data_IF_566035837440
#
_entry.id   IF_566035837440
#
_cell.length_a   1.000
_cell.length_b   1.000
_cell.length_c   1.000
_cell.angle_alpha   90.00
_cell.angle_beta   90.00
_cell.angle_gamma   90.00
#
_symmetry.space_group_name_H-M   'P 1'
#
loop_
_entity.id
_entity.type
_entity.pdbx_description
1 polymer ?
#
# COMPACT_ATOMS: atom_id res chain seq x y z
N UNK A 1 -45.43 15.86 -17.94
CA UNK A 1 -44.61 15.56 -16.29
C UNK A 1 -44.99 14.01 -15.71
N UNK A 2 -45.03 13.03 -16.37
CA UNK A 2 -44.98 11.97 -16.32
C UNK A 2 -43.38 11.37 -16.53
N UNK A 3 -42.95 12.00 -18.05
CA UNK A 3 -41.55 11.35 -18.27
C UNK A 3 -40.61 11.73 -17.32
N UNK A 4 -40.55 13.41 -16.60
CA UNK A 4 -39.20 13.74 -16.25
C UNK A 4 -39.14 13.06 -14.82
N UNK A 5 -39.56 12.62 -14.25
CA UNK A 5 -40.10 11.42 -12.98
C UNK A 5 -39.43 10.62 -13.38
N UNK A 6 -39.54 9.63 -14.52
CA UNK A 6 -39.23 8.26 -14.86
C UNK A 6 -37.74 8.31 -15.22
N UNK A 7 -36.86 9.08 -16.07
CA UNK A 7 -35.81 9.43 -16.33
C UNK A 7 -35.18 9.69 -14.68
N UNK A 8 -34.90 10.65 -13.83
CA UNK A 8 -34.67 10.53 -13.01
C UNK A 8 -34.97 9.30 -11.84
N UNK A 9 -35.42 8.50 -12.30
CA UNK A 9 -35.69 7.02 -11.21
C UNK A 9 -34.41 6.64 -11.90
N UNK A 10 -34.54 6.70 -12.86
CA UNK A 10 -34.04 5.41 -13.87
C UNK A 10 -32.10 5.65 -13.71
N UNK A 11 -31.72 7.39 -13.70
CA UNK A 11 -30.25 7.54 -13.34
C UNK A 11 -30.42 7.40 -11.91
N UNK A 12 -31.30 7.44 -10.74
CA UNK A 12 -31.17 7.08 -9.36
C UNK A 12 -30.64 5.04 -9.45
N UNK A 13 -31.57 4.41 -10.47
CA UNK A 13 -31.24 3.37 -10.46
C UNK A 13 -29.87 3.01 -10.96
N UNK A 14 -29.76 4.10 -12.37
CA UNK A 14 -28.12 3.70 -12.55
C UNK A 14 -27.32 3.69 -11.64
N UNK A 15 -27.18 4.47 -10.64
CA UNK A 15 -26.17 5.10 -9.75
C UNK A 15 -26.15 4.01 -8.69
N UNK A 16 -27.88 3.60 -8.31
CA UNK A 16 -27.47 2.54 -7.12
C UNK A 16 -27.05 1.22 -7.52
N UNK A 17 -27.09 0.86 -8.67
CA UNK A 17 -26.70 -0.56 -9.18
C UNK A 17 -24.90 -0.33 -9.36
N UNK A 18 -24.60 1.17 -9.75
CA UNK A 18 -23.00 1.22 -10.12
C UNK A 18 -22.54 1.25 -8.30
N UNK A 19 -23.19 1.85 -7.43
CA UNK A 19 -22.68 1.93 -6.17
C UNK A 19 -22.94 0.41 -5.35
N UNK A 20 -23.49 -0.32 -5.83
CA UNK A 20 -23.33 -1.37 -5.18
C UNK A 20 -22.45 -2.29 -6.18
N UNK A 21 -21.99 -2.25 -7.42
CA UNK A 21 -21.45 -2.80 -8.07
C UNK A 21 -19.43 -2.37 -7.41
N UNK A 22 -19.47 -1.29 -6.97
CA UNK A 22 -18.45 -0.53 -6.52
C UNK A 22 -17.89 -1.11 -4.91
N UNK A 23 -19.09 -1.24 -3.65
CA UNK A 23 -19.27 -1.60 -2.89
C UNK A 23 -18.44 -3.19 -2.89
N UNK A 24 -19.13 -3.68 -3.57
CA UNK A 24 -19.07 -5.59 -3.79
C UNK A 24 -17.81 -5.56 -3.63
N UNK A 25 -17.14 -4.98 -5.03
CA UNK A 25 -15.90 -5.42 -5.55
C UNK A 25 -14.75 -4.52 -4.44
N UNK A 26 -14.96 -3.40 -3.45
CA UNK A 26 -14.29 -2.58 -3.35
C UNK A 26 -14.11 -3.26 -1.43
N UNK A 27 -14.74 -4.06 -1.11
CA UNK A 27 -15.14 -5.16 -0.23
C UNK A 27 -13.99 -6.45 -0.43
N UNK A 28 -14.48 -6.52 -1.76
CA UNK A 28 -13.02 -7.75 -2.36
C UNK A 28 -11.64 -7.47 -2.34
N UNK A 29 -11.97 -6.12 -2.77
CA UNK A 29 -10.40 -5.88 -2.64
C UNK A 29 -9.91 -5.60 -1.50
N UNK A 30 -10.57 -4.61 -0.30
CA UNK A 30 -10.07 -4.90 0.75
C UNK A 30 -9.57 -6.04 1.39
N UNK A 31 -10.30 -7.22 1.39
CA UNK A 31 -10.51 -8.47 1.49
C UNK A 31 -8.88 -8.89 1.18
N UNK A 32 -8.33 -8.67 0.18
CA UNK A 32 -7.89 -9.30 -0.52
C UNK A 32 -6.33 -8.85 0.03
N UNK A 33 -6.29 -7.65 -0.19
CA UNK A 33 -5.37 -6.34 0.80
C UNK A 33 -5.15 -6.27 1.89
N UNK A 34 -5.83 -7.19 3.11
CA UNK A 34 -6.00 -6.99 4.18
C UNK A 34 -4.55 -7.60 5.18
N UNK A 35 -4.30 -8.68 4.15
CA UNK A 35 -2.91 -9.38 4.86
C UNK A 35 -1.48 -8.34 4.25
N UNK A 36 -1.61 -7.83 3.47
CA UNK A 36 -0.61 -6.70 2.60
C UNK A 36 -0.54 -5.59 3.41
N UNK A 37 -1.93 -5.33 4.03
CA UNK A 37 -2.09 -4.09 4.74
C UNK A 37 -1.44 -3.95 6.08
N UNK A 38 -1.57 -5.55 6.47
CA UNK A 38 -0.85 -5.70 8.08
C UNK A 38 0.39 -5.43 7.82
N UNK A 39 1.04 -6.14 7.02
CA UNK A 39 2.87 -6.26 6.67
C UNK A 39 3.05 -4.61 6.73
N UNK A 40 1.87 -3.57 5.80
CA UNK A 40 2.55 -2.24 5.58
C UNK A 40 2.49 -1.85 7.24
N UNK A 41 1.42 -1.50 8.11
CA UNK A 41 1.50 -1.27 9.53
C UNK A 41 2.55 -2.22 10.07
N UNK A 42 3.35 -3.30 9.65
CA UNK A 42 4.64 -3.86 10.87
C UNK A 42 5.74 -2.92 10.16
N UNK A 43 5.94 -3.04 9.36
CA UNK A 43 6.81 -1.93 8.99
C UNK A 43 7.39 -1.37 8.80
N UNK A 44 6.38 -0.10 8.70
CA UNK A 44 5.99 1.14 8.87
C UNK A 44 5.93 1.21 10.18
N UNK A 45 5.68 0.62 11.30
CA UNK A 45 5.61 0.74 12.68
C UNK A 45 7.33 -0.33 13.28
N UNK A 46 7.60 -0.60 12.69
CA UNK A 46 9.48 -0.96 12.82
C UNK A 46 9.88 0.07 12.09
N UNK A 47 9.75 0.96 11.66
CA UNK A 47 10.43 2.03 10.96
C UNK A 47 10.15 3.25 11.32
N UNK A 48 9.53 3.40 12.31
CA UNK A 48 9.38 4.90 13.44
C UNK A 48 10.27 4.25 14.93
N UNK A 49 9.88 3.35 14.88
CA UNK A 49 10.54 2.42 16.53
C UNK A 49 12.42 2.74 16.25
N UNK A 50 12.58 3.36 17.28
CA UNK A 50 14.10 4.15 17.47
C UNK A 50 14.37 5.73 17.64
N UNK A 51 13.26 6.36 17.11
CA UNK A 51 13.71 7.77 16.72
C UNK A 51 12.74 8.18 18.47
N UNK A 52 13.05 9.22 18.57
CA UNK A 52 13.12 10.25 20.08
C UNK A 52 11.25 10.23 19.68
N UNK A 53 11.02 9.94 20.82
CA UNK A 53 9.56 9.65 20.77
C UNK A 53 8.93 11.24 20.41
N UNK A 54 9.50 12.48 20.89
CA UNK A 54 8.83 13.38 20.58
C UNK A 54 9.14 14.26 18.91
N UNK A 55 10.15 13.08 18.11
CA UNK A 55 10.33 13.25 16.93
C UNK A 55 9.52 12.30 15.76
N UNK A 56 8.65 11.73 16.51
CA UNK A 56 7.69 10.69 15.62
C UNK A 56 6.84 11.08 14.38
N UNK A 57 6.16 11.92 15.14
CA UNK A 57 5.35 12.91 14.53
C UNK A 57 5.65 13.29 13.13
N UNK A 58 6.29 13.70 13.40
CA UNK A 58 7.32 14.43 11.82
C UNK A 58 7.58 13.55 10.96
N UNK A 59 8.42 12.56 11.11
CA UNK A 59 8.57 11.47 10.31
C UNK A 59 8.00 10.50 10.18
N UNK A 60 6.73 9.80 10.49
CA UNK A 60 5.47 9.74 10.21
C UNK A 60 4.59 10.58 9.02
N UNK A 61 4.42 11.80 9.46
CA UNK A 61 3.56 12.74 8.16
C UNK A 61 4.70 13.14 7.04
N UNK A 62 6.25 12.66 7.34
CA UNK A 62 7.25 12.57 6.20
C UNK A 62 7.03 11.38 5.26
N UNK A 63 6.70 10.29 5.94
CA UNK A 63 6.84 9.25 5.10
C UNK A 63 5.27 9.02 4.74
N UNK A 64 4.06 9.72 5.37
CA UNK A 64 2.86 9.38 4.37
C UNK A 64 2.17 10.64 3.42
N UNK A 65 3.32 11.58 3.52
CA UNK A 65 3.60 12.78 2.31
C UNK A 65 3.90 11.53 1.00
N UNK A 66 5.22 11.46 1.21
CA UNK A 66 5.99 10.48 0.58
C UNK A 66 5.04 9.44 -0.50
N UNK A 67 4.17 8.29 0.38
CA UNK A 67 3.41 7.55 0.54
C UNK A 67 2.14 8.16 -0.48
N UNK A 68 1.81 8.98 -0.12
CA UNK A 68 0.51 10.05 -0.68
C UNK A 68 0.67 10.10 -2.36
N UNK A 69 2.56 11.03 -2.40
CA UNK A 69 2.54 10.89 -3.88
C UNK A 69 3.17 9.82 -4.42
N UNK A 70 3.79 8.54 -3.46
CA UNK A 70 3.90 7.03 -4.81
C UNK A 70 2.16 6.29 -5.24
N UNK A 71 1.24 6.60 -4.02
CA UNK A 71 0.23 6.43 -5.12
C UNK A 71 -1.02 6.82 -6.02
N UNK A 72 -0.50 8.24 -5.66
CA UNK A 72 -0.98 9.60 -6.71
C UNK A 72 -0.23 9.41 -8.26
N UNK A 73 0.73 8.53 -7.67
CA UNK A 73 1.44 8.48 -9.48
C UNK A 73 1.07 7.03 -9.97
N UNK A 74 0.91 5.82 -8.87
CA UNK A 74 0.83 4.23 -9.11
C UNK A 74 -0.65 4.20 -9.54
N UNK A 75 -1.59 4.60 -8.96
CA UNK A 75 -2.96 4.68 -9.49
C UNK A 75 -3.19 5.20 -10.81
N UNK A 76 -2.79 6.00 -11.41
CA UNK A 76 -2.78 6.83 -12.80
C UNK A 76 -2.09 5.86 -13.48
N UNK A 77 -0.67 4.96 -13.26
CA UNK A 77 -0.50 4.29 -14.15
C UNK A 77 -1.02 2.85 -14.22
N UNK A 78 -1.35 2.43 -13.13
CA UNK A 78 -2.45 1.32 -13.08
C UNK A 78 -3.68 1.79 -14.18
N UNK A 79 -4.65 2.65 -14.01
CA UNK A 79 -5.64 2.79 -14.83
C UNK A 79 -5.50 3.09 -16.57
N UNK A 80 -3.93 3.39 -16.42
CA UNK A 80 -3.41 3.16 -18.42
C UNK A 80 -2.85 2.27 -18.36
N UNK A 81 -2.58 1.68 -18.00
CA UNK A 81 -2.43 0.06 -18.33
C UNK A 81 -3.90 -0.30 -18.22
N UNK A 82 -5.22 -0.63 -17.79
CA UNK A 82 -5.98 -0.92 -18.13
C UNK A 82 -6.75 -0.71 -19.14
N UNK A 83 -6.70 0.69 -19.13
CA UNK A 83 -7.63 1.41 -19.99
C UNK A 83 -6.61 1.19 -21.72
N UNK A 84 -5.08 0.96 -21.90
CA UNK A 84 -4.78 1.13 -23.05
C UNK A 84 -4.28 -0.08 -23.76
N UNK A 85 -3.95 -0.94 -22.51
CA UNK A 85 -3.32 -2.45 -22.86
C UNK A 85 -3.95 -3.70 -21.62
N UNK A 86 -5.20 -3.69 -21.27
CA UNK A 86 -5.69 -5.09 -20.73
C UNK A 86 -4.96 -6.21 -20.31
N UNK A 87 -4.61 -6.64 -21.39
CA UNK A 87 -3.64 -8.05 -21.42
C UNK A 87 -2.75 -7.97 -21.07
N UNK A 88 -2.54 -6.48 -20.95
CA UNK A 88 -0.56 -7.12 -19.57
C UNK A 88 -1.16 -6.76 -18.03
N UNK A 89 -2.60 -6.51 -17.78
CA UNK A 89 -2.79 -6.71 -16.51
C UNK A 89 -2.54 -8.22 -15.96
N UNK A 90 -3.15 -9.53 -16.42
CA UNK A 90 -2.92 -10.56 -16.40
C UNK A 90 -1.26 -11.30 -16.27
N UNK A 91 -0.37 -11.07 -17.18
CA UNK A 91 1.06 -11.39 -17.07
C UNK A 91 1.06 -10.27 -15.93
N UNK A 92 1.03 -9.07 -15.72
CA UNK A 92 1.68 -8.31 -14.96
C UNK A 92 1.34 -9.00 -13.12
N UNK A 93 0.08 -9.06 -13.29
CA UNK A 93 -0.80 -10.24 -11.60
C UNK A 93 0.31 -11.33 -11.37
N UNK A 94 0.53 -11.93 -12.72
CA UNK A 94 1.27 -13.22 -12.60
C UNK A 94 2.80 -13.17 -12.31
N UNK A 95 3.17 -11.98 -12.65
CA UNK A 95 4.32 -12.06 -12.17
C UNK A 95 4.90 -11.00 -10.62
N UNK A 96 3.55 -10.44 -10.51
CA UNK A 96 3.65 -10.06 -9.14
C UNK A 96 3.57 -10.50 -8.06
N UNK A 97 2.36 -12.02 -8.46
CA UNK A 97 1.89 -12.86 -7.90
C UNK A 97 2.67 -13.80 -7.40
N UNK A 98 3.84 -14.55 -8.46
CA UNK A 98 5.12 -14.75 -8.24
C UNK A 98 6.26 -14.21 -7.24
N UNK A 99 6.23 -12.90 -7.47
CA UNK A 99 7.63 -12.02 -6.94
C UNK A 99 6.37 -12.38 -5.16
N UNK A 100 5.99 -11.87 -4.95
CA UNK A 100 5.06 -12.15 -3.28
C UNK A 100 5.00 -13.41 -2.90
N UNK A 101 5.17 -14.69 -3.73
CA UNK A 101 5.48 -15.69 -3.03
C UNK A 101 7.06 -15.91 -2.90
N UNK A 102 7.84 -15.55 -3.74
CA UNK A 102 9.05 -15.47 -3.68
C UNK A 102 9.40 -14.82 -2.17
N UNK A 103 8.89 -13.68 -2.03
CA UNK A 103 9.43 -12.23 -0.82
C UNK A 103 8.79 -13.01 -0.10
N UNK A 104 7.48 -13.61 -0.04
CA UNK A 104 7.05 -14.93 1.45
C UNK A 104 7.92 -15.38 1.90
N UNK A 105 8.43 -16.40 1.04
CA UNK A 105 9.08 -17.36 1.67
C UNK A 105 10.48 -17.24 2.56
N UNK A 106 11.24 -15.94 1.56
CA UNK A 106 12.47 -15.33 1.99
C UNK A 106 12.11 -14.86 3.26
N UNK A 107 10.85 -13.86 3.70
CA UNK A 107 10.62 -13.30 5.47
C UNK A 107 10.07 -14.85 5.97
N UNK A 108 9.87 -15.77 5.83
CA UNK A 108 9.67 -16.93 7.09
C UNK A 108 10.66 -17.54 6.64
N UNK A 109 11.99 -18.11 5.66
CA UNK A 109 13.14 -18.24 5.98
C UNK A 109 14.17 -17.21 7.06
N UNK A 110 14.39 -15.70 6.65
CA UNK A 110 14.94 -15.05 7.25
C UNK A 110 14.29 -15.26 8.86
N UNK A 111 12.72 -15.15 9.42
CA UNK A 111 12.81 -15.21 10.47
C UNK A 111 12.69 -16.86 11.46
N UNK A 112 12.86 -17.92 11.22
CA UNK A 112 13.39 -18.70 11.32
C UNK A 112 15.00 -19.35 11.67
N UNK A 113 15.73 -18.48 10.76
CA UNK A 113 17.31 -17.89 10.51
C UNK A 113 17.85 -16.95 11.50
N UNK A 114 16.79 -16.15 12.01
CA UNK A 114 17.10 -15.14 13.03
C UNK A 114 16.95 -15.59 14.05
N UNK A 115 15.81 -16.68 14.69
CA UNK A 115 15.54 -17.38 15.76
C UNK A 115 16.98 -18.54 16.03
N UNK A 116 17.39 -19.11 14.91
CA UNK A 116 18.62 -19.65 15.14
C UNK A 116 20.10 -18.64 15.51
N UNK A 117 20.12 -17.61 15.36
CA UNK A 117 21.34 -16.85 15.52
C UNK A 117 21.11 -15.71 16.41
N UNK A 118 21.93 -15.62 17.96
CA UNK A 118 22.43 -15.11 18.58
C UNK A 118 23.22 -14.29 17.93
N UNK A 119 22.86 -12.72 18.05
CA UNK A 119 23.49 -11.84 17.60
C UNK A 119 24.85 -11.63 18.58
N UNK A 120 26.40 -12.05 18.00
CA UNK A 120 27.09 -11.77 18.85
C UNK A 120 27.20 -10.37 19.22
N UNK A 121 26.83 -10.20 20.59
CA UNK A 121 27.13 -8.84 21.62
C UNK A 121 28.22 -8.07 21.32
N UNK A 122 29.66 -8.12 20.68
CA UNK A 122 30.41 -7.53 20.64
C UNK A 122 30.25 -6.60 18.90
N UNK A 123 29.17 -7.13 18.20
CA UNK A 123 28.96 -6.53 16.71
C UNK A 123 27.97 -5.75 16.93
N UNK A 124 26.79 -5.94 17.73
CA UNK A 124 26.24 -5.39 18.62
C UNK A 124 26.83 -3.62 19.06
N UNK A 125 27.46 -3.98 19.73
CA UNK A 125 28.30 -2.53 20.74
C UNK A 125 28.97 -1.82 19.67
N UNK A 126 29.77 -2.54 18.28
CA UNK A 126 30.27 -1.13 17.31
C UNK A 126 29.01 -0.67 16.35
N UNK A 127 28.08 -1.07 16.48
CA UNK A 127 27.05 -0.73 15.56
C UNK A 127 26.30 -0.06 16.21
N UNK A 128 26.17 0.00 17.69
CA UNK A 128 25.78 1.11 18.41
C UNK A 128 26.06 2.44 18.53
N UNK A 129 27.89 1.92 18.58
CA UNK A 129 29.06 3.26 18.03
C UNK A 129 28.81 3.90 17.03
N UNK A 130 28.61 3.51 15.98
CA UNK A 130 28.63 4.03 14.60
C UNK A 130 27.06 4.27 14.52
N UNK A 131 26.00 4.58 15.00
CA UNK A 131 24.51 4.99 15.53
C UNK A 131 25.14 6.40 15.90
N UNK A 132 25.44 6.43 16.96
CA UNK A 132 26.12 7.23 18.24
C UNK A 132 26.93 8.40 17.28
N UNK A 133 27.50 8.38 16.54
CA UNK A 133 28.48 9.14 15.56
C UNK A 133 27.62 10.35 14.89
N UNK A 134 26.85 9.59 13.99
CA UNK A 134 25.71 9.72 12.75
C UNK A 134 24.55 11.29 13.41
N UNK A 135 24.60 12.07 12.66
CA UNK A 135 23.68 13.25 12.70
C UNK A 135 22.51 12.96 12.67
N UNK A 136 21.79 13.40 14.05
CA UNK A 136 20.24 13.04 13.94
C UNK A 136 19.62 13.28 13.04
N UNK A 137 19.50 14.29 12.18
CA UNK A 137 18.69 14.85 10.88
C UNK A 137 18.81 13.73 9.62
N UNK A 138 20.42 13.75 9.51
CA UNK A 138 20.53 12.52 8.79
C UNK A 138 20.16 11.22 9.11
N UNK A 139 19.60 10.89 9.99
CA UNK A 139 19.07 9.17 10.29
C UNK A 139 17.79 9.69 9.89
N UNK A 140 16.88 10.43 10.57
CA UNK A 140 15.83 10.70 10.66
C UNK A 140 15.55 11.01 8.77
N UNK A 141 16.30 11.60 8.10
CA UNK A 141 15.97 11.48 6.80
C UNK A 141 16.16 10.24 5.75
N UNK A 142 17.04 9.90 6.48
CA UNK A 142 17.31 8.18 5.69
C UNK A 142 16.31 7.33 6.26
N UNK A 143 15.74 7.37 7.43
CA UNK A 143 14.42 6.58 8.00
C UNK A 143 13.17 6.74 7.40
N UNK A 144 12.96 7.96 6.98
CA UNK A 144 11.61 8.51 5.93
C UNK A 144 11.84 8.29 4.33
N UNK A 145 13.48 8.42 3.83
CA UNK A 145 13.48 7.65 2.66
C UNK A 145 13.68 6.32 2.73
N UNK A 146 13.59 5.58 3.52
CA UNK A 146 13.99 3.81 3.56
C UNK A 146 12.58 3.47 3.83
N UNK A 147 11.40 4.30 4.69
CA UNK A 147 10.13 3.92 4.46
C UNK A 147 9.20 4.04 3.29
N UNK A 148 9.32 5.43 3.19
CA UNK A 148 8.94 5.77 1.14
C UNK A 148 9.45 4.56 0.28
N UNK A 149 10.30 4.02 0.22
CA UNK A 149 10.59 2.59 -0.82
C UNK A 149 9.74 1.49 -0.02
N UNK A 150 9.62 0.96 0.86
CA UNK A 150 9.17 0.42 1.57
C UNK A 150 7.48 0.54 0.82
N UNK A 151 6.72 1.10 1.52
CA UNK A 151 5.66 1.74 1.55
C UNK A 151 5.19 1.99 0.28
N UNK A 152 6.39 2.31 -1.01
CA UNK A 152 6.43 2.01 -2.23
C UNK A 152 5.88 0.48 -3.45
N UNK A 153 6.53 -0.64 -2.69
CA UNK A 153 6.35 -1.78 -3.14
C UNK A 153 5.21 -2.45 -2.74
N UNK A 154 4.43 -1.97 -1.56
CA UNK A 154 3.58 -2.66 -0.96
C UNK A 154 2.45 -2.24 -1.37
N UNK A 155 2.85 -0.44 -1.83
CA UNK A 155 1.47 0.19 -2.63
C UNK A 155 1.41 -0.61 -3.70
N UNK A 156 2.12 -0.88 -4.29
CA UNK A 156 2.36 -1.56 -5.43
C UNK A 156 1.62 -2.26 -5.94
N UNK A 157 2.10 -3.89 -4.73
CA UNK A 157 1.24 -5.04 -4.44
C UNK A 157 -0.24 -4.70 -4.30
N UNK A 158 -0.72 -3.87 -3.76
CA UNK A 158 -2.10 -3.27 -3.42
C UNK A 158 -2.80 -3.15 -4.50
N UNK A 159 -2.17 -2.39 -5.22
CA UNK A 159 -2.48 -1.43 -6.53
C UNK A 159 -3.01 -3.04 -7.57
N UNK A 160 -1.74 -3.92 -7.79
CA UNK A 160 -1.93 -4.87 -8.49
C UNK A 160 -3.44 -5.58 -8.24
N UNK A 161 -3.19 -6.21 -6.86
CA UNK A 161 -4.58 -6.95 -6.36
C UNK A 161 -5.63 -6.66 -6.83
N UNK A 162 -5.69 -5.24 -5.96
CA UNK A 162 -7.17 -4.20 -6.56
C UNK A 162 -7.06 -4.38 -8.41
N UNK A 163 -6.75 -3.43 -8.38
CA UNK A 163 -6.90 -3.91 -10.41
C UNK A 163 -6.76 -4.85 -10.61
N UNK A 164 -6.02 -6.32 -10.59
CA UNK A 164 -6.49 -7.55 -10.87
C UNK A 164 -8.44 -8.18 -10.58
N UNK A 165 -8.70 -7.31 -9.63
CA UNK A 165 -10.05 -7.28 -8.97
C UNK A 165 -11.25 -6.68 -10.06
N UNK A 166 -10.58 -5.58 -10.08
CA UNK A 166 -11.78 -4.66 -11.20
C UNK A 166 -11.12 -4.53 -12.66
N UNK A 167 -10.13 -5.39 -13.19
CA UNK A 167 -9.79 -5.43 -14.34
C UNK A 167 -10.86 -5.48 -15.36
N UNK A 168 -11.90 -6.01 -15.04
CA UNK A 168 -13.17 -6.35 -15.91
C UNK A 168 -14.22 -5.42 -15.72
N UNK A 169 -14.06 -4.74 -14.74
CA UNK A 169 -15.44 -3.44 -14.43
C UNK A 169 -14.98 -1.89 -15.17
N UNK A 170 -15.96 -1.69 -15.95
CA UNK A 170 -16.06 0.06 -15.67
C UNK A 170 -15.13 0.57 -15.95
N UNK A 171 -14.90 1.74 -16.71
CA UNK A 171 -13.03 2.26 -16.08
C UNK A 171 -13.82 3.28 -14.77
N UNK A 172 -14.91 3.37 -14.62
CA UNK A 172 -15.19 4.50 -13.80
C UNK A 172 -15.17 3.72 -12.22
N UNK A 173 -15.39 2.57 -12.74
CA UNK A 173 -15.90 1.69 -10.88
C UNK A 173 -14.19 1.39 -10.76
N UNK A 174 -13.31 1.04 -11.86
CA UNK A 174 -11.88 1.00 -11.47
C UNK A 174 -11.54 2.45 -11.06
N UNK A 175 -11.84 3.40 -11.34
CA UNK A 175 -11.40 4.78 -11.05
C UNK A 175 -11.63 4.84 -9.74
N UNK A 176 -12.78 4.87 -9.07
CA UNK A 176 -13.60 4.77 -7.71
C UNK A 176 -12.88 3.98 -6.64
N UNK A 177 -12.50 2.75 -6.69
CA UNK A 177 -11.90 1.52 -5.99
C UNK A 177 -10.68 1.42 -6.09
N UNK A 178 -9.83 1.67 -6.88
CA UNK A 178 -8.20 2.00 -6.58
C UNK A 178 -8.22 3.25 -5.91
N UNK A 179 -8.58 4.36 -6.56
CA UNK A 179 -8.44 5.44 -5.39
C UNK A 179 -9.60 5.25 -4.22
N UNK A 180 -10.36 4.84 -3.98
CA UNK A 180 -10.80 4.38 -2.25
C UNK A 180 -9.98 3.77 -1.85
N UNK A 181 -9.18 2.73 -2.61
CA UNK A 181 -8.46 1.33 -1.68
C UNK A 181 -7.36 2.28 -1.01
N UNK A 182 -6.95 3.30 -1.89
CA UNK A 182 -5.22 4.02 -1.81
C UNK A 182 -6.09 5.24 -0.54
N UNK A 183 -6.26 5.42 -1.30
CA UNK A 183 -7.05 6.20 0.07
C UNK A 183 -6.97 5.56 1.65
N UNK A 184 -7.63 4.57 1.49
CA UNK A 184 -8.68 4.01 2.64
C UNK A 184 -6.99 3.47 3.46
N UNK A 185 -5.96 2.71 2.61
CA UNK A 185 -4.85 2.46 2.86
C UNK A 185 -3.97 3.32 3.73
N UNK A 186 -4.20 4.59 3.06
CA UNK A 186 -3.29 5.99 3.46
C UNK A 186 -3.65 6.13 4.79
N UNK A 187 -4.92 6.28 5.16
CA UNK A 187 -5.28 6.73 6.02
C UNK A 187 -5.26 5.49 7.23
N UNK A 188 -5.89 4.57 6.85
CA UNK A 188 -5.65 3.45 8.25
C UNK A 188 -4.19 2.97 8.24
N UNK A 189 -3.27 3.53 7.53
CA UNK A 189 -1.68 3.14 8.27
C UNK A 189 -1.04 3.95 8.80
N UNK A 190 -1.45 5.22 8.59
CA UNK A 190 -0.98 6.25 8.88
C UNK A 190 -1.33 7.04 10.27
N UNK A 191 -2.87 6.97 10.02
CA UNK A 191 -3.68 7.18 10.91
C UNK A 191 -3.87 6.33 12.40
N UNK A 192 -3.22 4.94 12.10
CA UNK A 192 -2.90 4.00 13.16
C UNK A 192 -1.79 3.87 13.83
N UNK A 193 -0.67 4.16 13.26
CA UNK A 193 0.71 4.21 13.24
C UNK A 193 0.73 5.40 13.97
#
# INVERSE_FOLDING_TARGET
MILAGSSLLTLLDDIATLLDDISVMGKLAAKKTAGVLGDDLSLNAQQVTGVRANRELPVVWGVAKGSFINKVILVPLALLISAFIPWAITPLLMLGGAFLCFEGVEKVLHSLEARKHKEDPAQRQQRLQALAERDPLAFERDKVKGAIRTDFILSAEIVAITLGIVAEAPLLNQILILSGIAILVTIGVYGLV
#
